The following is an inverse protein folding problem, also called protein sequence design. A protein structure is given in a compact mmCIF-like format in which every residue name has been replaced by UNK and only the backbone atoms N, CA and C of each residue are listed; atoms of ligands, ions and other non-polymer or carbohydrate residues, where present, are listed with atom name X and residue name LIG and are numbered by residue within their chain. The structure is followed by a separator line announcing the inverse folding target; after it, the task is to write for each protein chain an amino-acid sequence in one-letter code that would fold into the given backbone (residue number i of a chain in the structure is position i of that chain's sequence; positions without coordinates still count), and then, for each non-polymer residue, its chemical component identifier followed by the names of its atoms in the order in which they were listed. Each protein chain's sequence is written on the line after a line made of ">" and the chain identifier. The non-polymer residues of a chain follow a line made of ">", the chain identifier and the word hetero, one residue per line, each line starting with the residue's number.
data_IF_747467670862
#
_entry.id   IF_747467670862
#
_cell.length_a   1.000
_cell.length_b   1.000
_cell.length_c   1.000
_cell.angle_alpha   90.00
_cell.angle_beta   90.00
_cell.angle_gamma   90.00
#
_symmetry.space_group_name_H-M   'P 1'
#
loop_
_entity.id
_entity.type
_entity.pdbx_description
1 polymer ?
#
# COMPACT_ATOMS: atom_id res chain seq x y z
N UNK A 1 24.70 2.89 -19.93
CA UNK A 1 23.11 3.93 -19.97
C UNK A 1 23.80 4.43 -18.74
N UNK A 2 23.06 5.96 -18.41
CA UNK A 2 22.80 6.24 -17.18
C UNK A 2 21.38 6.52 -16.77
N UNK A 3 21.66 6.06 -15.37
CA UNK A 3 19.76 6.19 -15.07
C UNK A 3 19.09 7.98 -15.11
N UNK A 4 18.00 8.45 -15.41
CA UNK A 4 17.51 9.28 -14.90
C UNK A 4 17.04 9.04 -13.41
N UNK A 5 17.41 10.60 -13.00
CA UNK A 5 17.63 10.60 -11.48
C UNK A 5 16.12 11.26 -11.54
N UNK A 6 15.42 12.69 -11.92
CA UNK A 6 14.55 13.44 -11.68
C UNK A 6 13.78 13.30 -13.21
N UNK A 7 12.43 14.27 -13.00
CA UNK A 7 11.46 14.34 -14.12
C UNK A 7 10.36 15.51 -13.41
N UNK A 8 9.90 16.31 -14.57
CA UNK A 8 9.18 17.56 -14.45
C UNK A 8 8.08 16.95 -15.08
N UNK A 9 7.01 17.15 -14.68
CA UNK A 9 5.37 17.17 -15.81
C UNK A 9 5.13 18.74 -16.14
N UNK A 10 4.87 18.95 -17.41
CA UNK A 10 4.81 20.41 -18.24
C UNK A 10 5.97 21.37 -17.55
N UNK A 11 5.18 22.73 -17.96
CA UNK A 11 5.92 23.87 -17.11
C UNK A 11 6.38 23.79 -15.30
N UNK A 12 5.36 22.78 -14.70
CA UNK A 12 5.50 23.21 -13.58
C UNK A 12 6.91 23.29 -12.77
N UNK A 13 7.21 23.86 -11.68
CA UNK A 13 8.48 23.80 -11.33
C UNK A 13 8.72 23.21 -10.14
N UNK A 14 7.83 21.63 -10.15
CA UNK A 14 7.89 20.53 -9.02
C UNK A 14 9.19 19.78 -9.97
N UNK A 15 9.84 19.03 -9.29
CA UNK A 15 10.83 18.19 -9.78
C UNK A 15 10.07 16.78 -8.86
N UNK A 16 10.02 15.65 -9.71
CA UNK A 16 9.98 14.02 -9.18
C UNK A 16 10.90 13.25 -9.18
N UNK A 17 11.52 12.50 -8.13
CA UNK A 17 12.19 11.57 -8.62
C UNK A 17 12.03 10.44 -9.01
N UNK A 18 12.67 9.68 -10.24
CA UNK A 18 12.60 8.53 -10.72
C UNK A 18 12.49 7.18 -9.59
N UNK A 19 12.00 6.46 -9.99
CA UNK A 19 11.58 5.22 -9.54
C UNK A 19 13.24 4.82 -9.07
N UNK A 20 14.79 4.69 -10.21
CA UNK A 20 15.76 4.66 -10.14
C UNK A 20 16.90 5.23 -8.93
N UNK A 21 16.01 6.60 -8.80
CA UNK A 21 16.56 7.30 -7.40
C UNK A 21 16.04 6.50 -6.39
N UNK A 22 15.07 6.38 -6.14
CA UNK A 22 14.10 6.15 -4.93
C UNK A 22 14.48 4.61 -4.43
N UNK A 23 14.93 3.92 -5.53
CA UNK A 23 15.70 2.17 -5.33
C UNK A 23 17.14 2.59 -4.80
N UNK A 24 17.79 3.96 -4.75
CA UNK A 24 19.25 4.09 -4.16
C UNK A 24 18.79 4.86 -2.66
N UNK A 25 17.51 5.91 -2.56
CA UNK A 25 17.15 6.16 -1.30
C UNK A 25 15.66 6.24 -1.20
N UNK A 26 15.19 4.92 -0.33
CA UNK A 26 13.66 4.96 -0.62
C UNK A 26 13.24 5.46 0.46
N UNK A 27 13.65 6.27 1.09
CA UNK A 27 13.26 7.29 2.58
C UNK A 27 13.12 8.56 1.99
N UNK A 28 13.71 9.20 0.68
CA UNK A 28 13.50 9.87 0.61
C UNK A 28 11.42 10.60 0.62
N UNK A 29 10.85 9.63 -0.10
CA UNK A 29 9.39 10.13 0.28
C UNK A 29 8.29 9.06 1.04
N UNK A 30 7.45 9.84 1.05
CA UNK A 30 6.66 8.89 2.32
C UNK A 30 5.90 8.05 0.88
N UNK A 31 5.35 6.70 1.27
CA UNK A 31 5.52 5.54 0.71
C UNK A 31 3.94 4.87 0.93
N UNK A 32 3.15 4.69 0.21
CA UNK A 32 2.20 3.79 0.13
C UNK A 32 2.62 2.41 0.03
N UNK A 33 1.92 1.20 0.37
CA UNK A 33 2.19 -0.15 0.07
C UNK A 33 1.11 -0.28 -0.55
N UNK A 34 0.98 -1.22 -1.55
CA UNK A 34 -0.26 -1.90 -2.74
C UNK A 34 -0.10 -3.54 -2.54
N UNK A 35 -1.41 -4.41 -3.62
CA UNK A 35 -0.28 -5.52 -3.70
C UNK A 35 0.24 -5.15 -5.42
N UNK A 36 1.28 -6.59 -5.24
CA UNK A 36 1.99 -6.64 -6.05
C UNK A 36 1.42 -6.77 -7.66
N UNK A 37 0.00 -7.61 -7.95
CA UNK A 37 -0.82 -7.35 -9.69
C UNK A 37 -1.18 -5.81 -9.77
N UNK A 38 -1.24 -4.68 -8.58
CA UNK A 38 -1.93 -3.49 -8.77
C UNK A 38 -0.90 -3.04 -9.58
N UNK A 39 0.32 -3.04 -10.05
CA UNK A 39 1.99 -2.63 -10.23
C UNK A 39 1.25 -2.31 -11.55
N UNK A 40 1.31 -3.94 -12.38
CA UNK A 40 0.63 -3.66 -13.94
C UNK A 40 -0.50 -2.92 -14.15
N UNK A 41 -1.40 -2.74 -13.43
CA UNK A 41 -2.76 -2.01 -13.91
C UNK A 41 -2.04 -0.38 -13.78
N UNK A 42 -1.40 0.12 -12.56
CA UNK A 42 -1.09 1.31 -12.61
C UNK A 42 0.31 1.39 -14.20
N UNK A 43 1.24 0.74 -14.67
CA UNK A 43 1.64 0.67 -15.80
C UNK A 43 1.13 0.73 -17.14
N UNK A 44 -0.42 0.47 -17.17
CA UNK A 44 -1.59 0.29 -17.94
C UNK A 44 -2.39 2.10 -18.07
N UNK A 45 -1.79 3.11 -17.13
CA UNK A 45 -1.75 4.23 -17.02
C UNK A 45 -2.77 4.68 -15.95
N UNK A 46 -2.94 3.54 -14.99
CA UNK A 46 -4.40 3.87 -14.58
C UNK A 46 -3.67 4.76 -12.93
N UNK A 47 -4.81 4.90 -12.29
CA UNK A 47 -4.83 5.73 -10.57
C UNK A 47 -4.43 4.65 -9.88
N UNK A 48 -4.12 4.86 -8.38
CA UNK A 48 -4.06 4.14 -7.45
C UNK A 48 -5.14 4.93 -6.59
N UNK A 49 -6.37 3.72 -6.57
CA UNK A 49 -7.60 3.70 -6.03
C UNK A 49 -7.33 3.55 -4.42
N UNK A 50 -8.08 3.92 -3.53
CA UNK A 50 -7.94 4.11 -2.08
C UNK A 50 -8.31 2.56 -1.47
N UNK A 51 -8.91 1.66 -2.29
CA UNK A 51 -9.05 0.24 -1.73
C UNK A 51 -7.60 -0.58 -1.67
N UNK A 52 -6.85 0.00 -2.53
CA UNK A 52 -5.76 -0.89 -3.18
C UNK A 52 -4.51 -0.12 -2.23
N UNK A 53 -4.88 0.82 -0.81
CA UNK A 53 -3.66 1.15 -0.26
C UNK A 53 -3.78 -0.16 0.74
N UNK A 54 -2.57 -0.18 1.51
CA UNK A 54 -2.32 -0.94 2.80
C UNK A 54 -2.09 -0.43 3.70
N UNK A 55 -2.86 -0.28 4.83
CA UNK A 55 -2.83 0.65 5.79
C UNK A 55 -2.65 -0.09 7.14
N UNK A 56 -1.84 0.68 7.98
CA UNK A 56 -1.11 -0.50 9.16
C UNK A 56 -2.37 -0.37 9.96
N UNK A 57 -2.56 -1.32 10.84
CA UNK A 57 -4.03 -1.87 11.89
C UNK A 57 -4.80 -0.39 11.40
N UNK A 58 -5.42 -0.53 12.66
CA UNK A 58 -7.28 -0.09 12.44
C UNK A 58 -6.98 1.19 12.01
N UNK A 59 -8.64 1.89 11.12
CA UNK A 59 -8.33 2.72 10.14
C UNK A 59 -8.17 3.89 10.97
N UNK A 60 -7.63 5.13 11.06
CA UNK A 60 -7.17 6.42 11.95
C UNK A 60 -7.16 7.40 11.00
N UNK A 61 -7.40 8.71 11.53
CA UNK A 61 -7.28 10.04 10.88
C UNK A 61 -5.46 10.01 10.08
N UNK A 62 -4.49 9.11 10.90
CA UNK A 62 -3.09 8.93 10.26
C UNK A 62 -3.07 8.20 9.89
N UNK A 63 -3.60 6.87 9.36
CA UNK A 63 -3.77 5.75 8.79
C UNK A 63 -2.52 5.90 7.50
N UNK A 64 -2.93 7.44 7.00
CA UNK A 64 -2.33 7.62 5.50
C UNK A 64 -1.40 8.71 5.83
N UNK A 65 -1.08 8.99 6.80
CA UNK A 65 0.16 10.15 7.47
C UNK A 65 -0.58 11.70 7.67
N UNK A 66 0.31 12.44 7.14
CA UNK A 66 0.19 13.70 7.23
C UNK A 66 0.40 14.64 6.32
N UNK A 67 -0.36 15.05 5.33
CA UNK A 67 -0.02 15.70 4.08
C UNK A 67 -0.93 16.57 3.34
N UNK A 68 -0.98 17.83 2.60
CA UNK A 68 -2.37 18.12 1.80
C UNK A 68 -2.82 17.14 0.36
N UNK A 69 -3.42 17.71 -0.35
CA UNK A 69 -3.45 17.34 -1.61
C UNK A 69 -2.84 17.67 -2.47
N UNK A 70 -1.83 16.86 -3.23
CA UNK A 70 -1.25 17.35 -4.48
C UNK A 70 0.44 16.69 -3.77
N UNK A 71 0.27 16.22 -2.89
CA UNK A 71 1.60 15.74 -2.28
C UNK A 71 2.31 14.34 -2.50
N UNK A 72 3.31 14.75 -3.11
CA UNK A 72 4.48 13.95 -3.74
C UNK A 72 4.52 12.30 -3.02
N UNK A 73 4.11 11.20 -3.05
CA UNK A 73 4.14 10.09 -2.59
C UNK A 73 5.04 8.99 -3.63
N UNK A 74 5.35 7.83 -2.91
CA UNK A 74 6.47 6.73 -3.40
C UNK A 74 4.99 5.75 -3.38
N UNK A 75 4.95 5.29 -4.53
CA UNK A 75 4.36 3.34 -3.79
C UNK A 75 5.22 2.30 -4.02
N UNK A 76 5.11 1.44 -3.03
CA UNK A 76 5.69 0.00 -2.85
C UNK A 76 4.93 -1.36 -3.08
N UNK A 77 5.46 -2.25 -2.83
CA UNK A 77 4.77 -3.61 -3.08
C UNK A 77 4.76 -4.59 -1.30
N UNK A 78 3.57 -5.25 -1.09
CA UNK A 78 3.38 -6.15 -0.24
C UNK A 78 5.00 -6.95 0.05
N UNK A 79 5.58 -7.18 -1.25
CA UNK A 79 7.07 -8.14 -0.95
C UNK A 79 7.96 -7.40 -1.44
N UNK A 80 8.12 -5.71 -1.74
CA UNK A 80 9.62 -5.08 -2.36
C UNK A 80 9.15 -3.52 -1.63
N UNK A 81 9.87 -3.14 -0.28
CA UNK A 81 10.01 -2.26 0.00
C UNK A 81 10.44 -1.11 -1.05
N UNK A 82 11.09 -1.40 -2.25
CA UNK A 82 11.72 -0.94 -3.33
C UNK A 82 10.47 0.09 -4.18
N UNK A 83 10.42 1.50 -4.09
CA UNK A 83 9.62 1.70 -4.90
C UNK A 83 9.34 1.39 -6.44
N UNK A 84 7.75 0.89 -6.95
CA UNK A 84 7.49 0.97 -8.28
C UNK A 84 7.08 2.05 -8.97
N UNK A 85 6.13 2.85 -8.33
CA UNK A 85 5.47 3.94 -8.58
C UNK A 85 5.66 5.15 -8.07
N UNK A 86 5.63 6.31 -8.64
CA UNK A 86 5.63 7.51 -8.43
C UNK A 86 4.19 8.48 -8.24
N UNK A 87 4.09 9.21 -7.81
CA UNK A 87 2.32 9.46 -7.74
C UNK A 87 2.14 11.00 -7.03
N UNK A 88 1.20 11.96 -7.18
CA UNK A 88 0.96 13.08 -6.22
C UNK A 88 -1.01 12.27 -5.43
N UNK A 89 -1.05 12.48 -4.42
CA UNK A 89 -2.04 12.38 -3.39
C UNK A 89 -3.19 12.93 -4.15
N UNK A 90 -4.29 12.46 -4.93
CA UNK A 90 -5.66 13.03 -5.07
C UNK A 90 -6.50 13.95 -3.79
N UNK A 91 -5.74 13.69 -2.88
CA UNK A 91 -7.25 14.23 -1.37
C UNK A 91 -5.72 14.44 -0.69
N UNK A 92 -6.49 15.49 0.44
CA UNK A 92 -5.48 15.11 2.16
C UNK A 92 -5.48 14.10 2.63
N UNK A 93 -4.65 13.78 3.50
CA UNK A 93 -4.67 12.75 4.25
C UNK A 93 -5.64 12.58 5.29
N UNK A 94 -6.45 13.35 5.93
CA UNK A 94 -7.87 13.73 6.71
C UNK A 94 -8.67 13.14 5.23
N UNK A 95 -9.18 13.84 4.29
CA UNK A 95 -10.20 13.72 3.31
C UNK A 95 -9.89 11.85 2.67
N UNK A 96 -8.72 11.16 2.53
CA UNK A 96 -8.98 10.10 2.31
C UNK A 96 -9.04 9.20 3.30
N UNK A 97 -8.89 9.71 4.69
CA UNK A 97 -9.87 8.50 5.54
C UNK A 97 -11.52 9.16 5.72
N UNK A 98 -11.86 10.01 5.46
CA UNK A 98 -13.58 10.24 5.48
C UNK A 98 -13.93 9.75 4.43
N UNK A 99 -13.37 9.57 2.90
CA UNK A 99 -13.88 8.82 2.19
C UNK A 99 -13.91 7.52 2.37
N UNK A 100 -13.76 6.99 3.32
CA UNK A 100 -13.69 5.54 4.08
C UNK A 100 -13.30 4.31 2.85
N UNK A 101 -12.14 4.64 2.63
CA UNK A 101 -11.36 3.47 0.71
C UNK A 101 -11.80 3.61 0.36
N UNK A 102 -13.09 4.67 -0.28
CA UNK A 102 -13.21 4.61 -2.11
C UNK A 102 -12.80 5.91 -2.25
N UNK A 103 -12.72 5.28 -3.90
CA UNK A 103 -12.57 6.18 -4.65
C UNK A 103 -11.05 6.93 -4.49
N UNK A 104 -10.29 7.76 -5.55
CA UNK A 104 -9.14 7.66 -6.37
C UNK A 104 -7.83 8.11 -5.01
N UNK A 105 -7.08 7.56 -4.76
CA UNK A 105 -5.89 7.80 -3.48
C UNK A 105 -4.81 8.57 -4.17
N UNK A 106 -4.50 8.22 -5.58
CA UNK A 106 -2.80 9.05 -5.85
C UNK A 106 -2.89 8.35 -7.50
N UNK A 107 -2.71 10.20 -8.03
CA UNK A 107 -2.40 10.08 -9.43
C UNK A 107 -1.10 9.49 -9.70
N UNK A 108 -0.57 8.70 -10.48
CA UNK A 108 0.37 8.49 -10.96
C UNK A 108 1.33 9.17 -12.22
N UNK A 109 2.18 9.25 -11.96
CA UNK A 109 3.21 9.99 -13.02
C UNK A 109 3.81 9.56 -13.16
N UNK A 110 4.69 8.59 -12.57
CA UNK A 110 5.65 6.94 -13.42
C UNK A 110 5.63 6.16 -12.32
N UNK A 111 5.96 5.04 -13.31
CA UNK A 111 6.03 3.19 -13.10
C UNK A 111 6.78 2.75 -13.24
N UNK A 112 7.04 1.69 -12.97
CA UNK A 112 8.41 0.49 -13.37
C UNK A 112 7.91 0.01 -14.39
N UNK A 113 8.66 -0.15 -15.84
CA UNK A 113 8.06 -0.88 -16.81
C UNK A 113 7.46 0.72 -17.77
N UNK A 114 7.23 1.88 -17.76
CA UNK A 114 6.73 2.76 -18.20
C UNK A 114 8.09 2.88 -19.08
N UNK A 115 7.66 4.19 -20.40
CA UNK A 115 8.41 4.45 -20.97
C UNK A 115 9.83 5.33 -20.16
N UNK A 116 9.54 6.39 -19.40
CA UNK A 116 10.54 6.26 -18.89
C UNK A 116 11.59 5.93 -17.69
N UNK A 117 11.28 4.58 -17.11
CA UNK A 117 11.95 4.09 -16.95
C UNK A 117 12.56 2.95 -18.44
N UNK A 118 11.74 2.80 -19.30
CA UNK A 118 12.50 2.48 -20.52
C UNK A 118 13.94 3.05 -20.91
N UNK A 119 14.11 4.70 -20.62
CA UNK A 119 14.97 5.62 -20.83
C UNK A 119 16.56 5.22 -20.06
N UNK A 120 16.29 4.60 -18.96
CA UNK A 120 17.21 4.05 -18.18
C UNK A 120 17.59 2.95 -18.45
N UNK A 121 18.86 2.19 -17.32
CA UNK A 121 19.39 1.19 -17.62
C UNK A 121 18.23 -0.12 -17.67
N UNK A 122 16.95 0.29 -17.71
CA UNK A 122 16.22 -1.03 -17.24
C UNK A 122 16.06 -2.23 -16.48
N UNK A 123 16.80 -2.04 -15.92
CA UNK A 123 16.97 -2.66 -14.23
C UNK A 123 15.62 -3.00 -13.68
N UNK A 124 15.71 -4.16 -13.19
CA UNK A 124 14.42 -4.65 -11.87
C UNK A 124 15.01 -3.70 -10.86
N UNK A 125 13.65 -3.61 -10.15
CA UNK A 125 13.50 -3.07 -8.61
C UNK A 125 14.85 -4.34 -7.48
N UNK A 126 15.46 -3.20 -7.29
CA UNK A 126 16.37 -4.28 -6.00
C UNK A 126 15.85 -4.84 -5.40
N UNK A 127 15.73 -6.41 -4.48
CA UNK A 127 15.35 -7.02 -3.70
C UNK A 127 15.73 -6.13 -2.06
N UNK A 128 14.53 -5.46 -1.67
CA UNK A 128 15.24 -4.70 -0.30
C UNK A 128 13.62 -5.74 0.94
N UNK A 129 13.21 -6.42 0.44
CA UNK A 129 12.41 -7.14 1.48
C UNK A 129 10.96 -6.84 1.52
N UNK A 130 10.00 -7.62 2.56
CA UNK A 130 8.73 -6.42 2.48
C UNK A 130 8.89 -5.24 3.37
N UNK A 131 7.76 -4.24 3.54
CA UNK A 131 7.60 -3.20 4.59
C UNK A 131 7.22 -3.36 5.51
N UNK A 132 7.95 -3.03 6.43
CA UNK A 132 6.89 -3.43 7.87
C UNK A 132 5.77 -2.88 7.84
N UNK A 133 4.95 -3.69 7.40
CA UNK A 133 3.18 -3.98 7.63
C UNK A 133 2.65 -4.44 8.63
N UNK A 134 1.93 -3.85 9.91
CA UNK A 134 1.71 -4.80 10.73
C UNK A 134 0.01 -5.04 10.06
N UNK A 135 0.26 -6.05 9.61
CA UNK A 135 -1.24 -6.49 8.93
C UNK A 135 -2.07 -6.97 10.34
N UNK A 136 -3.30 -6.21 10.42
CA UNK A 136 -3.95 -6.73 11.56
C UNK A 136 -4.81 -8.19 11.28
N UNK A 137 -3.88 -9.23 12.06
CA UNK A 137 -4.21 -10.51 12.00
C UNK A 137 -2.99 -11.35 11.36
N UNK A 138 -2.07 -11.49 11.41
CA UNK A 138 -0.71 -11.77 11.67
C UNK A 138 0.57 -11.61 11.81
N UNK A 139 1.10 -11.86 13.22
CA UNK A 139 2.09 -11.52 13.94
C UNK A 139 2.99 -12.66 13.76
N UNK A 140 3.98 -12.96 12.35
CA UNK A 140 4.82 -13.56 12.19
C UNK A 140 6.06 -12.90 13.04
N UNK A 141 6.39 -13.57 14.46
CA UNK A 141 7.43 -13.09 15.22
C UNK A 141 8.44 -14.17 14.38
N UNK A 142 9.31 -13.78 13.73
CA UNK A 142 11.27 -14.81 14.03
C UNK A 142 11.35 -14.47 14.89
N UNK A 143 11.33 -15.68 15.51
CA UNK A 143 12.40 -15.89 16.88
C UNK A 143 13.54 -17.27 16.07
N UNK A 144 14.55 -16.99 16.06
CA UNK A 144 15.71 -17.83 16.05
C UNK A 144 16.06 -18.28 17.41
N UNK A 145 15.19 -19.27 17.67
CA UNK A 145 16.42 -20.13 18.50
C UNK A 145 14.81 -21.01 19.74
N UNK A 146 14.73 -22.51 19.01
CA UNK A 146 13.82 -23.85 19.96
C UNK A 146 12.41 -23.52 19.86
N UNK A 147 12.12 -24.48 19.42
CA UNK A 147 10.57 -25.05 20.08
C UNK A 147 9.74 -24.73 20.77
N UNK A 148 8.63 -24.71 20.46
CA UNK A 148 7.35 -25.35 21.02
C UNK A 148 6.15 -24.65 20.49
N UNK A 149 5.45 -25.35 19.76
CA UNK A 149 4.05 -25.70 19.21
C UNK A 149 3.37 -24.86 20.27
N UNK A 150 2.78 -23.84 19.92
CA UNK A 150 1.58 -23.68 21.45
C UNK A 150 0.14 -23.40 20.29
N UNK A 151 -0.50 -24.73 20.52
CA UNK A 151 -1.71 -24.57 20.17
C UNK A 151 -2.98 -24.18 20.94
N UNK A 152 -3.23 -22.84 21.05
CA UNK A 152 -4.22 -22.34 21.82
C UNK A 152 -5.69 -22.38 20.96
N UNK A 153 -6.19 -23.53 21.39
CA UNK A 153 -7.65 -23.69 20.80
C UNK A 153 -8.73 -22.33 21.51
N UNK A 154 -9.59 -22.06 20.76
CA UNK A 154 -11.10 -21.08 21.43
C UNK A 154 -12.35 -21.75 20.71
N UNK A 155 -12.48 -23.57 21.00
CA UNK A 155 -13.94 -23.78 21.16
C UNK A 155 -14.51 -22.69 22.56
N UNK A 156 -15.67 -22.21 22.94
CA UNK A 156 -17.18 -22.71 21.75
C UNK A 156 -18.05 -21.62 22.92
N UNK A 157 -19.23 -20.85 21.99
CA UNK A 157 -20.32 -20.25 22.76
C UNK A 157 -21.59 -20.83 22.16
N UNK A 158 -22.07 -22.28 22.10
CA UNK A 158 -23.09 -23.20 22.28
C UNK A 158 -23.85 -23.00 23.72
N UNK A 159 -24.91 -21.87 23.70
CA UNK A 159 -25.75 -22.02 25.10
C UNK A 159 -26.67 -20.23 24.90
N UNK A 160 -27.88 -20.49 24.11
CA UNK A 160 -29.36 -20.22 24.32
C UNK A 160 -30.34 -21.23 24.16
N UNK A 161 -30.80 -21.38 25.33
CA UNK A 161 -31.71 -22.73 25.23
C UNK A 161 -33.31 -22.53 25.02
N UNK A 162 -33.96 -22.64 24.80
CA UNK A 162 -35.52 -23.03 24.82
C UNK A 162 -36.56 -22.02 25.34
N UNK A 163 -37.58 -21.78 24.15
CA UNK A 163 -38.80 -22.12 24.37
C UNK A 163 -39.86 -21.39 23.62
N UNK A 164 -40.35 -22.24 22.52
CA UNK A 164 -41.55 -22.03 22.10
C UNK A 164 -42.64 -22.76 21.27
N UNK A 165 -43.21 -23.77 22.11
CA UNK A 165 -44.27 -24.78 22.12
C UNK A 165 -45.65 -24.04 22.76
N UNK A 166 -46.22 -23.53 22.10
CA UNK A 166 -47.93 -23.44 22.26
C UNK A 166 -48.86 -23.48 21.09
N UNK A 167 -49.94 -23.68 21.42
CA UNK A 167 -50.68 -24.59 20.30
C UNK A 167 -51.68 -24.05 19.35
N UNK A 168 -52.21 -25.03 18.64
CA UNK A 168 -53.49 -25.01 17.63
C UNK A 168 -53.42 -23.99 16.41
N UNK A 169 -54.06 -25.12 15.54
CA UNK A 169 -55.24 -24.71 14.63
C UNK A 169 -55.41 -25.95 13.62
N UNK A 170 -56.60 -26.39 13.48
CA UNK A 170 -56.88 -27.49 12.44
C UNK A 170 -56.34 -28.48 12.11
#
# INVERSE_FOLDING_TARGET
>A
QKDPIFFTIDKDKVVYPTVYLLWRHPELMHTFTTHTHVIGVLAGGADLMLPGIITKGEMSPYSYGKFEKGFPVAINTTDNKAPQAVGVTAHSSMDMYMCGRHGKGVSILHVYRDQLWEMGSRSPPPTMGPPDIILSGQVVIENEDSAEEIIVGSETDESEKLKEISPEQV
#
